data_IF_769356392390
#
_entry.id   IF_769356392390
#
_cell.length_a   1.000
_cell.length_b   1.000
_cell.length_c   1.000
_cell.angle_alpha   90.00
_cell.angle_beta   90.00
_cell.angle_gamma   90.00
#
_symmetry.space_group_name_H-M   'P 1'
#
loop_
_entity.id
_entity.type
_entity.pdbx_description
1 polymer ?
#
# COMPACT_ATOMS: atom_id res chain seq x y z
N UNK A 1 -13.65 18.26 -6.03
CA UNK A 1 -12.87 17.33 -5.65
C UNK A 1 -11.68 18.50 -5.19
N UNK A 2 -11.06 17.94 -4.29
CA UNK A 2 -10.02 18.95 -3.33
C UNK A 2 -8.69 18.40 -4.23
N UNK A 3 -8.05 19.26 -5.12
CA UNK A 3 -7.28 19.23 -5.54
C UNK A 3 -5.98 19.60 -4.08
N UNK A 4 -5.44 18.16 -4.24
CA UNK A 4 -4.52 18.10 -3.33
C UNK A 4 -3.33 18.34 -3.95
N UNK A 5 -2.43 19.26 -3.31
CA UNK A 5 -0.96 19.88 -4.04
C UNK A 5 0.01 18.36 -3.82
N UNK A 6 1.15 18.61 -4.15
CA UNK A 6 2.24 17.36 -3.76
C UNK A 6 2.53 17.16 -2.54
N UNK A 7 2.85 15.56 -2.09
CA UNK A 7 3.06 14.97 -1.25
C UNK A 7 4.12 15.83 0.30
N UNK A 8 3.32 16.70 1.00
CA UNK A 8 3.91 16.84 2.07
C UNK A 8 4.17 16.22 3.54
N UNK A 9 5.77 15.86 3.88
CA UNK A 9 5.43 15.32 4.96
C UNK A 9 4.88 15.86 6.65
N UNK A 10 4.49 17.10 6.24
CA UNK A 10 4.29 18.04 7.60
C UNK A 10 2.77 17.92 7.28
N UNK A 11 1.86 18.09 6.25
CA UNK A 11 0.70 17.44 5.77
C UNK A 11 0.00 15.86 7.01
N UNK A 12 -0.86 15.97 7.71
CA UNK A 12 -1.42 15.19 8.46
C UNK A 12 -1.81 13.92 7.98
N UNK A 13 -2.04 14.21 6.58
CA UNK A 13 -2.53 12.93 5.61
C UNK A 13 -1.79 11.79 5.39
N UNK A 14 -0.91 12.96 4.06
CA UNK A 14 0.31 12.30 3.99
C UNK A 14 1.14 12.00 4.93
N UNK A 15 1.68 12.36 5.85
CA UNK A 15 2.35 11.51 7.16
C UNK A 15 1.54 10.39 7.70
N UNK A 16 0.64 10.33 7.40
CA UNK A 16 -0.32 9.09 7.83
C UNK A 16 0.12 8.16 6.85
N UNK A 17 -0.57 8.41 5.65
CA UNK A 17 0.11 7.41 4.61
C UNK A 17 1.61 6.76 4.71
N UNK A 18 2.78 8.12 5.18
CA UNK A 18 3.70 7.55 5.19
C UNK A 18 4.32 6.48 5.84
N UNK A 19 3.43 6.96 7.29
CA UNK A 19 3.37 5.92 8.41
C UNK A 19 2.58 4.69 8.19
N UNK A 20 1.85 4.46 7.74
CA UNK A 20 0.99 3.06 7.30
C UNK A 20 2.58 2.36 6.34
N UNK A 21 2.66 3.22 4.79
CA UNK A 21 3.12 2.44 4.26
C UNK A 21 4.39 2.03 5.12
N UNK A 22 5.70 2.59 5.76
CA UNK A 22 6.66 2.03 6.43
C UNK A 22 5.95 0.93 7.39
N UNK A 23 4.76 0.81 8.20
CA UNK A 23 4.47 -0.25 8.58
C UNK A 23 4.26 -1.67 8.33
N UNK A 24 3.37 -1.12 6.93
CA UNK A 24 2.67 -2.57 6.13
C UNK A 24 4.80 -3.43 5.83
N UNK A 25 5.46 -2.69 5.18
CA UNK A 25 6.50 -2.72 4.39
C UNK A 25 7.33 -3.35 6.11
N UNK A 26 8.01 -3.06 7.19
CA UNK A 26 7.68 -3.59 7.90
C UNK A 26 7.50 -5.29 8.12
N UNK A 27 6.44 -5.50 8.18
CA UNK A 27 5.77 -6.56 8.61
C UNK A 27 5.95 -7.50 7.20
N UNK A 28 5.90 -6.89 6.07
CA UNK A 28 6.44 -7.75 4.64
C UNK A 28 7.81 -8.44 4.79
N UNK A 29 8.72 -7.47 4.78
CA UNK A 29 10.48 -7.44 5.20
C UNK A 29 10.58 -8.70 6.46
N UNK A 30 9.44 -8.80 7.43
CA UNK A 30 10.10 -9.81 9.00
C UNK A 30 8.98 -10.94 8.29
N UNK A 31 7.72 -11.18 7.92
CA UNK A 31 7.55 -12.14 6.87
C UNK A 31 8.86 -12.87 5.81
N UNK A 32 9.15 -12.05 4.99
CA UNK A 32 10.07 -12.73 4.22
C UNK A 32 11.13 -13.19 5.04
N UNK A 33 11.69 -13.32 6.12
CA UNK A 33 12.75 -13.85 6.97
C UNK A 33 11.97 -15.31 7.77
N UNK A 34 10.94 -14.90 7.74
CA UNK A 34 10.30 -16.43 8.62
C UNK A 34 10.40 -17.56 8.21
N UNK A 35 10.72 -18.74 8.24
CA UNK A 35 11.33 -19.84 8.16
C UNK A 35 9.86 -20.83 7.19
N UNK A 36 8.75 -20.46 7.30
CA UNK A 36 7.46 -21.00 6.65
C UNK A 36 7.36 -20.15 5.23
N UNK A 37 8.01 -18.44 4.81
CA UNK A 37 8.00 -17.81 3.83
C UNK A 37 9.35 -18.55 2.95
N UNK A 38 10.36 -19.07 3.54
CA UNK A 38 11.77 -19.03 2.39
C UNK A 38 11.67 -20.74 1.97
N UNK A 39 10.41 -21.62 3.07
CA UNK A 39 10.20 -22.85 2.54
C UNK A 39 9.34 -22.62 0.91
N UNK A 40 8.97 -21.64 0.79
CA UNK A 40 7.38 -21.64 -0.47
C UNK A 40 8.70 -21.45 -1.75
N UNK A 41 8.23 -21.65 -2.96
CA UNK A 41 8.61 -21.00 -4.21
C UNK A 41 8.01 -19.72 -4.47
N UNK A 42 9.13 -18.89 -5.16
CA UNK A 42 9.51 -17.88 -5.29
C UNK A 42 7.73 -17.12 -5.71
N UNK A 43 6.71 -17.88 -6.27
CA UNK A 43 5.81 -17.97 -7.28
C UNK A 43 4.66 -17.67 -6.21
N UNK A 44 5.05 -18.84 -5.17
CA UNK A 44 4.31 -18.83 -3.57
C UNK A 44 4.77 -17.98 -2.38
N UNK A 45 5.67 -17.37 -2.81
CA UNK A 45 6.09 -16.29 -2.24
C UNK A 45 5.44 -14.88 -2.23
N UNK A 46 5.41 -14.45 -3.57
CA UNK A 46 4.82 -13.88 -4.10
C UNK A 46 2.97 -13.68 -4.16
N UNK A 47 2.73 -15.05 -4.20
CA UNK A 47 1.09 -15.24 -4.02
C UNK A 47 0.72 -15.07 -2.31
N UNK A 48 1.30 -15.77 -1.64
CA UNK A 48 1.01 -15.62 0.09
C UNK A 48 1.65 -13.88 0.25
N UNK A 49 2.21 -12.67 0.00
CA UNK A 49 2.04 -12.01 0.32
C UNK A 49 0.91 -11.64 -0.54
N UNK A 50 0.57 -11.00 -1.80
CA UNK A 50 -0.18 -11.10 -2.40
C UNK A 50 -1.77 -11.20 -1.68
N UNK A 51 -1.99 -12.16 -1.56
CA UNK A 51 -3.09 -12.65 -0.69
C UNK A 51 -3.51 -12.19 0.63
N UNK A 52 -2.07 -11.95 1.92
CA UNK A 52 -1.97 -11.24 2.61
C UNK A 52 -2.44 -10.08 2.70
N UNK A 53 -1.80 -9.03 1.88
CA UNK A 53 -2.47 -7.73 1.33
C UNK A 53 -3.77 -7.63 1.67
N UNK A 54 -4.25 -8.40 0.48
CA UNK A 54 -5.36 -8.02 0.39
C UNK A 54 -6.26 -8.83 1.33
N UNK A 55 -6.27 -9.92 2.46
CA UNK A 55 -7.16 -10.06 3.53
C UNK A 55 -7.00 -9.09 4.11
N UNK A 56 -5.97 -8.23 4.45
CA UNK A 56 -5.56 -7.41 5.43
C UNK A 56 -6.24 -5.99 4.81
N UNK A 57 -6.57 -5.90 3.63
CA UNK A 57 -7.39 -4.40 3.30
C UNK A 57 -9.10 -5.04 3.58
N UNK A 58 -9.71 -6.10 3.25
CA UNK A 58 -10.91 -6.74 3.44
C UNK A 58 -11.26 -6.72 4.37
N UNK A 59 -10.25 -6.69 5.77
CA UNK A 59 -10.17 -6.75 7.20
C UNK A 59 -10.54 -5.48 7.50
N UNK A 60 -9.97 -4.52 7.73
CA UNK A 60 -10.01 -2.86 7.82
C UNK A 60 -11.66 -2.36 7.13
N UNK A 61 -11.18 -2.95 5.61
CA UNK A 61 -13.15 -2.38 4.87
C UNK A 61 -13.89 -2.77 6.56
N UNK A 62 -14.07 -4.01 6.44
CA UNK A 62 -15.03 -4.95 7.38
C UNK A 62 -15.08 -3.63 8.62
N UNK A 63 -14.12 -3.78 9.22
CA UNK A 63 -13.65 -2.72 10.53
C UNK A 63 -14.30 -1.68 10.37
N UNK A 64 -14.24 -0.52 9.34
CA UNK A 64 -14.39 0.40 9.01
C UNK A 64 -16.23 0.30 8.64
N UNK A 65 -16.39 -0.71 7.88
CA UNK A 65 -18.17 -0.85 7.80
C UNK A 65 -18.83 -1.06 8.84
N UNK A 66 -18.35 -1.66 10.15
CA UNK A 66 -18.88 -2.09 11.61
C UNK A 66 -18.89 -1.10 12.61
N UNK A 67 -17.85 -0.23 12.28
CA UNK A 67 -17.58 0.58 13.27
C UNK A 67 -18.81 2.36 12.67
N UNK A 68 -19.07 2.63 11.45
CA UNK A 68 -20.08 3.21 10.96
C UNK A 68 -21.13 3.14 10.28
N UNK A 69 -22.13 3.52 10.21
CA UNK A 69 -23.70 3.84 9.43
C UNK A 69 -23.10 3.51 7.76
N UNK A 70 -21.85 4.00 7.24
CA UNK A 70 -21.29 4.37 6.62
C UNK A 70 -20.95 3.42 5.59
N UNK A 71 -21.53 2.64 5.43
CA UNK A 71 -21.13 1.74 4.56
C UNK A 71 -21.38 2.58 2.70
N UNK A 72 -22.38 3.65 2.46
CA UNK A 72 -22.35 4.41 1.50
C UNK A 72 -20.98 5.40 1.36
N UNK A 73 -20.90 5.76 2.58
CA UNK A 73 -19.33 7.10 2.82
C UNK A 73 -18.06 6.08 2.44
N UNK A 74 -17.84 4.38 2.87
CA UNK A 74 -16.73 4.09 2.40
C UNK A 74 -16.81 3.24 1.13
N UNK A 75 -17.84 3.46 0.42
CA UNK A 75 -17.83 2.76 -0.91
C UNK A 75 -17.88 4.39 -1.80
N UNK A 76 -18.23 5.21 -1.44
CA UNK A 76 -17.52 6.93 -1.87
C UNK A 76 -16.31 7.30 -2.06
N UNK A 77 -16.00 6.72 -0.98
CA UNK A 77 -14.60 6.89 -0.63
C UNK A 77 -13.24 6.40 -1.44
N UNK A 78 -13.62 4.96 -1.44
CA UNK A 78 -12.61 3.80 -2.45
C UNK A 78 -13.02 3.99 -3.50
N UNK A 79 -13.96 4.68 -4.34
CA UNK A 79 -14.50 4.97 -5.48
C UNK A 79 -13.63 6.74 -6.22
N UNK A 80 -13.54 7.25 -5.02
CA UNK A 80 -13.11 8.72 -5.32
C UNK A 80 -11.15 8.73 -5.37
N UNK A 81 -10.77 7.18 -4.11
CA UNK A 81 -9.52 7.22 -4.13
C UNK A 81 -8.85 6.67 -5.12
N UNK A 82 -9.85 5.32 -5.91
CA UNK A 82 -8.76 4.34 -6.83
C UNK A 82 -7.61 5.02 -7.76
N UNK A 83 -8.26 5.92 -8.25
CA UNK A 83 -7.93 6.82 -9.49
C UNK A 83 -6.39 7.16 -8.78
N UNK A 84 -6.65 7.39 -7.53
CA UNK A 84 -5.72 8.11 -6.92
C UNK A 84 -4.07 7.41 -6.37
N UNK A 85 -4.40 6.26 -6.17
CA UNK A 85 -3.94 4.88 -5.65
C UNK A 85 -3.29 4.75 -7.13
N UNK A 86 -3.80 4.24 -8.11
CA UNK A 86 -3.62 4.63 -9.46
C UNK A 86 -2.33 5.32 -9.97
N UNK A 87 -2.68 6.32 -9.70
CA UNK A 87 -1.56 8.02 -10.18
C UNK A 87 -0.29 7.18 -9.13
N UNK A 88 -0.76 7.07 -7.86
CA UNK A 88 0.39 6.44 -7.10
C UNK A 88 0.87 5.47 -7.59
N UNK A 89 0.63 4.67 -7.96
CA UNK A 89 1.16 3.28 -7.79
C UNK A 89 1.79 4.13 -9.26
N UNK A 90 1.49 4.34 -10.57
CA UNK A 90 2.17 4.36 -11.81
C UNK A 90 2.82 5.45 -11.38
N UNK A 91 3.62 6.30 -10.42
CA UNK A 91 4.62 7.43 -10.13
C UNK A 91 5.59 6.06 -9.35
N UNK A 92 5.60 5.67 -8.64
CA UNK A 92 5.94 4.56 -8.11
C UNK A 92 6.68 3.82 -8.88
N UNK A 93 6.06 2.86 -10.02
CA UNK A 93 6.82 2.32 -11.07
C UNK A 93 7.85 2.66 -12.01
N UNK A 94 7.41 4.15 -12.04
CA UNK A 94 8.14 5.07 -13.48
C UNK A 94 9.36 5.43 -12.52
N UNK A 95 8.95 5.96 -11.41
CA UNK A 95 10.35 6.12 -10.17
C UNK A 95 11.15 4.53 -10.64
N UNK A 96 11.06 3.63 -9.91
CA UNK A 96 11.68 2.09 -10.43
C UNK A 96 12.67 2.36 -11.33
N UNK A 97 11.35 2.11 -12.54
CA UNK A 97 11.95 2.02 -13.94
C UNK A 97 13.20 3.33 -13.95
N UNK A 98 12.82 4.65 -13.70
CA UNK A 98 13.93 5.17 -14.09
C UNK A 98 15.41 5.54 -13.51
N UNK A 99 15.11 4.68 -12.06
CA UNK A 99 16.24 4.25 -11.14
C UNK A 99 16.77 3.39 -11.58
N UNK A 100 15.96 2.44 -12.05
CA UNK A 100 16.78 1.03 -12.69
C UNK A 100 17.39 1.53 -14.02
N UNK A 101 17.21 2.16 -14.95
CA UNK A 101 17.51 2.75 -15.92
C UNK A 101 18.91 3.37 -15.42
N UNK A 102 19.12 4.31 -14.84
CA UNK A 102 20.41 5.21 -14.38
C UNK A 102 20.84 4.40 -13.99
N UNK A 103 21.10 2.97 -13.08
CA UNK A 103 22.25 2.05 -12.37
C UNK A 103 22.03 2.63 -10.71
N UNK A 104 21.32 3.57 -10.16
CA UNK A 104 21.39 4.21 -8.91
C UNK A 104 21.14 3.22 -7.89
N UNK A 105 21.65 2.37 -7.53
CA UNK A 105 21.45 1.68 -6.12
C UNK A 105 21.07 2.35 -4.84
N UNK A 106 20.03 2.45 -4.05
CA UNK A 106 19.83 3.16 -2.97
C UNK A 106 20.88 2.36 -1.70
N UNK A 107 21.77 3.44 -1.62
CA UNK A 107 22.63 2.68 -0.05
C UNK A 107 22.15 2.69 1.43
#
# INVERSE_FOLDING_TARGET
>A
MIERGPFDPNDPFDATIEAMRVQILTVVEQSMHSDSYKQLSELDQLRAAMVAMTVALACMMRAFTARTNSRKLLIRTVRAFLPEAFRIADEIKANGDAMAATGVRRQ
#
